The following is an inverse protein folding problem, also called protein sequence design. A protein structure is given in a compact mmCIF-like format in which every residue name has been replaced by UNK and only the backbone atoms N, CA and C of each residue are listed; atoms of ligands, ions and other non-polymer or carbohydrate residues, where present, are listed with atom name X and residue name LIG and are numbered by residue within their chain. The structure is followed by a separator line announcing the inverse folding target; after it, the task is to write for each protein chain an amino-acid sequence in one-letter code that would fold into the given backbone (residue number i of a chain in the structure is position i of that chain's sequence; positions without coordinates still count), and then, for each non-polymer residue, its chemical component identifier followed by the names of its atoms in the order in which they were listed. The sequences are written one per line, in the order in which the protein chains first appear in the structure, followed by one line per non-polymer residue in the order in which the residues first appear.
data_IF_744891040628
#
_entry.id   IF_744891040628
#
_cell.length_a   1.000
_cell.length_b   1.000
_cell.length_c   1.000
_cell.angle_alpha   90.00
_cell.angle_beta   90.00
_cell.angle_gamma   90.00
#
_symmetry.space_group_name_H-M   'P 1'
#
loop_
_entity.id
_entity.type
_entity.pdbx_description
1 polymer ?
#
# COMPACT_ATOMS: atom_id res chain seq x y z
N UNK A 1 10.92 -19.33 -12.67
CA UNK A 1 9.89 -20.10 -13.14
C UNK A 1 8.38 -19.70 -12.56
N UNK A 2 8.36 -18.46 -11.77
CA UNK A 2 7.46 -18.05 -11.02
C UNK A 2 6.77 -16.75 -11.56
N UNK A 3 7.80 -16.22 -12.56
CA UNK A 3 6.92 -14.69 -13.35
C UNK A 3 7.31 -15.48 -14.71
N UNK A 4 6.45 -14.38 -15.44
CA UNK A 4 6.45 -14.73 -17.01
C UNK A 4 8.21 -13.90 -17.40
N UNK A 5 8.15 -15.03 -18.46
CA UNK A 5 9.44 -14.32 -19.71
C UNK A 5 9.74 -12.97 -19.46
N UNK A 6 8.86 -12.21 -20.28
CA UNK A 6 8.83 -11.18 -20.19
C UNK A 6 8.70 -10.19 -19.08
N UNK A 7 8.06 -10.74 -17.78
CA UNK A 7 8.28 -9.68 -16.65
C UNK A 7 9.44 -9.84 -16.21
N UNK A 8 10.53 -11.03 -16.28
CA UNK A 8 12.04 -11.07 -15.85
C UNK A 8 12.60 -10.40 -16.71
N UNK A 9 12.63 -10.26 -17.92
CA UNK A 9 13.24 -9.50 -19.17
C UNK A 9 13.52 -8.12 -18.74
N UNK A 10 12.48 -7.93 -18.01
CA UNK A 10 11.97 -6.10 -18.09
C UNK A 10 12.31 -6.03 -16.33
N UNK A 11 12.58 -6.71 -15.82
CA UNK A 11 12.96 -6.68 -14.62
C UNK A 11 14.44 -6.57 -14.26
N UNK A 12 15.44 -7.38 -15.30
CA UNK A 12 16.69 -7.58 -15.33
C UNK A 12 16.95 -6.21 -16.02
N UNK A 13 16.23 -5.86 -17.10
CA UNK A 13 16.56 -4.49 -18.12
C UNK A 13 16.30 -3.56 -16.93
N UNK A 14 15.77 -3.15 -16.46
CA UNK A 14 15.67 -2.18 -15.36
C UNK A 14 16.71 -2.08 -14.30
N UNK A 15 16.85 -3.00 -13.86
CA UNK A 15 18.28 -3.20 -13.19
C UNK A 15 19.50 -2.36 -13.79
N UNK A 16 19.82 -3.28 -14.75
CA UNK A 16 20.93 -2.79 -15.44
C UNK A 16 20.12 -0.93 -16.21
N UNK A 17 19.48 0.12 -16.23
CA UNK A 17 18.96 0.73 -16.83
C UNK A 17 18.98 2.03 -15.40
N UNK A 18 19.03 0.97 -13.97
CA UNK A 18 19.20 1.89 -12.88
C UNK A 18 20.54 1.78 -12.38
N UNK A 19 21.31 1.47 -12.86
CA UNK A 19 22.71 0.75 -12.17
C UNK A 19 23.29 2.50 -13.38
N UNK A 20 22.49 3.01 -14.44
CA UNK A 20 23.37 4.44 -14.97
C UNK A 20 23.08 5.63 -14.11
N UNK A 21 22.10 5.14 -13.30
CA UNK A 21 21.86 6.51 -12.35
C UNK A 21 22.37 6.15 -11.14
N UNK A 22 21.73 5.02 -10.69
CA UNK A 22 22.60 4.74 -9.55
C UNK A 22 23.76 3.62 -9.22
N UNK A 23 25.02 3.92 -9.86
CA UNK A 23 26.09 3.13 -9.59
C UNK A 23 26.14 1.81 -9.09
N UNK A 24 25.88 0.64 -9.11
CA UNK A 24 26.07 -0.68 -8.15
C UNK A 24 25.07 -1.30 -8.27
N UNK A 25 23.88 -0.56 -8.89
CA UNK A 25 22.50 -1.80 -8.27
C UNK A 25 22.83 -2.69 -9.48
N UNK A 26 23.51 -3.09 -10.26
CA UNK A 26 23.50 -4.32 -11.13
C UNK A 26 24.72 -4.85 -11.19
N UNK A 27 24.93 -4.57 -9.45
CA UNK A 27 26.62 -5.75 -9.08
C UNK A 27 26.10 -6.73 -8.71
N UNK A 28 27.71 -7.62 -9.33
CA UNK A 28 27.45 -9.43 -8.56
C UNK A 28 26.62 -9.18 -7.33
N UNK A 29 26.79 -9.12 -6.75
CA UNK A 29 26.66 -9.51 -4.82
C UNK A 29 25.08 -8.42 -5.17
N UNK A 30 24.12 -7.83 -5.97
CA UNK A 30 23.22 -7.38 -5.78
C UNK A 30 22.26 -8.77 -5.80
N UNK A 31 20.85 -8.66 -5.17
CA UNK A 31 20.02 -9.63 -4.55
C UNK A 31 18.96 -9.15 -4.98
N UNK A 32 18.10 -9.69 -5.44
CA UNK A 32 16.47 -9.18 -5.53
C UNK A 32 15.67 -10.43 -4.41
N UNK A 33 14.18 -9.84 -3.69
CA UNK A 33 13.72 -10.64 -3.51
C UNK A 33 12.62 -10.43 -3.72
N UNK A 34 11.90 -11.58 -3.85
CA UNK A 34 10.21 -11.63 -4.49
C UNK A 34 9.90 -13.32 -4.66
N UNK A 35 8.31 -13.36 -4.84
CA UNK A 35 7.61 -12.18 -4.67
C UNK A 35 6.90 -11.90 -3.94
N UNK A 36 6.32 -10.60 -3.33
CA UNK A 36 5.94 -10.17 -2.48
C UNK A 36 4.15 -10.07 -3.04
N UNK A 37 3.73 -11.10 -2.06
CA UNK A 37 1.93 -10.97 -2.24
C UNK A 37 1.58 -9.70 -1.54
N UNK A 38 0.79 -8.72 -2.35
CA UNK A 38 -0.64 -8.03 -1.70
C UNK A 38 -1.49 -8.25 -1.52
N UNK A 39 -2.55 -8.48 -0.86
CA UNK A 39 -3.73 -8.80 -0.67
C UNK A 39 -4.75 -7.46 -0.24
N UNK A 40 -5.83 -7.16 -0.77
CA UNK A 40 -6.22 -5.62 -0.68
C UNK A 40 -7.58 -6.24 0.12
N UNK A 41 -8.23 -5.91 1.13
CA UNK A 41 -9.23 -5.75 1.37
C UNK A 41 -10.36 -5.49 0.89
N UNK A 42 -11.53 -6.35 0.92
CA UNK A 42 -13.05 -6.01 0.19
C UNK A 42 -12.99 -4.24 1.00
N UNK A 43 -13.32 -3.25 0.66
CA UNK A 43 -14.65 -2.16 0.98
C UNK A 43 -15.85 -2.55 1.19
N UNK A 44 -15.97 -2.41 2.74
CA UNK A 44 -17.18 -2.71 3.37
C UNK A 44 -18.23 -1.47 3.23
N UNK A 45 -19.48 -1.78 3.18
CA UNK A 45 -20.53 -0.34 2.74
C UNK A 45 -20.63 0.06 4.30
N UNK A 46 -20.36 1.59 4.18
CA UNK A 46 -20.13 2.65 4.99
C UNK A 46 -21.70 3.38 5.82
N UNK A 47 -21.98 3.21 6.47
CA UNK A 47 -23.30 4.22 7.38
C UNK A 47 -23.19 6.05 6.69
N UNK A 48 -22.15 6.29 6.97
CA UNK A 48 -21.59 7.93 6.35
C UNK A 48 -19.83 8.11 6.30
N UNK A 49 -19.75 9.37 5.84
CA UNK A 49 -18.20 9.76 5.64
C UNK A 49 -17.42 9.55 6.62
N UNK A 50 -17.89 9.28 8.39
CA UNK A 50 -16.89 9.11 9.03
C UNK A 50 -16.55 7.60 9.17
N UNK A 51 -16.82 6.88 8.23
CA UNK A 51 -16.39 5.21 8.29
C UNK A 51 -16.86 4.47 9.33
N UNK A 52 -18.29 4.81 9.23
CA UNK A 52 -18.84 3.75 10.72
C UNK A 52 -19.47 2.63 9.96
N UNK A 53 -19.49 1.29 10.20
CA UNK A 53 -19.71 0.49 9.79
C UNK A 53 -21.39 0.13 10.16
N UNK A 54 -20.88 0.28 11.47
CA UNK A 54 -22.21 0.00 12.36
C UNK A 54 -22.50 0.78 13.74
N UNK A 55 -23.60 0.84 14.48
CA UNK A 55 -23.23 2.24 15.65
C UNK A 55 -21.84 1.93 16.24
N UNK A 56 -21.37 2.75 16.52
CA UNK A 56 -20.00 2.50 17.13
C UNK A 56 -18.82 1.86 16.87
N UNK A 57 -19.15 1.44 15.82
CA UNK A 57 -18.12 0.50 15.13
C UNK A 57 -17.45 1.21 13.78
N UNK A 58 -16.22 1.41 13.63
CA UNK A 58 -15.46 2.08 12.69
C UNK A 58 -13.95 0.96 12.22
N UNK A 59 -14.50 0.89 10.70
CA UNK A 59 -13.24 0.56 10.02
C UNK A 59 -12.44 1.28 9.52
N UNK A 60 -11.05 1.55 9.55
CA UNK A 60 -9.68 2.41 9.07
C UNK A 60 -9.17 1.57 8.44
N UNK A 61 -7.67 2.54 7.59
CA UNK A 61 -6.47 1.91 7.37
C UNK A 61 -6.54 1.12 6.35
N UNK A 62 -5.57 0.26 6.21
CA UNK A 62 -5.70 -0.75 5.20
C UNK A 62 -7.14 -1.69 5.37
N UNK A 63 -7.49 -1.92 6.31
CA UNK A 63 -8.84 -2.34 6.76
C UNK A 63 -10.26 -2.28 5.96
N UNK A 64 -10.26 -0.92 5.80
CA UNK A 64 -11.06 -0.46 4.96
C UNK A 64 -11.36 -0.95 3.37
N UNK A 65 -9.91 -0.78 2.92
CA UNK A 65 -10.55 -0.70 1.48
C UNK A 65 -10.40 0.43 0.91
N UNK A 66 -10.13 1.73 1.50
CA UNK A 66 -10.38 2.87 1.03
C UNK A 66 -8.52 3.68 0.73
N UNK A 67 -7.55 2.91 1.79
CA UNK A 67 -6.28 3.36 1.83
C UNK A 67 -5.62 2.43 1.44
N UNK A 68 -3.88 2.32 0.89
CA UNK A 68 -3.23 1.74 0.84
C UNK A 68 -1.46 1.61 1.11
N UNK A 69 -1.29 2.93 2.39
CA UNK A 69 -0.47 3.28 2.72
C UNK A 69 -0.09 3.84 4.09
N UNK A 70 1.33 3.70 4.41
CA UNK A 70 1.04 4.00 5.64
C UNK A 70 0.57 5.69 5.90
N UNK A 71 1.24 6.79 5.27
CA UNK A 71 0.70 8.13 5.25
C UNK A 71 -1.17 7.99 5.16
N UNK A 72 -1.86 7.56 4.40
CA UNK A 72 -3.21 7.66 4.48
C UNK A 72 -3.75 7.01 4.98
N UNK A 73 -3.22 5.93 5.83
CA UNK A 73 -4.06 5.29 7.34
C UNK A 73 -3.85 6.01 8.20
N UNK A 74 -2.62 6.74 8.62
CA UNK A 74 -2.75 7.04 9.67
C UNK A 74 -3.71 8.43 9.18
N UNK A 75 -3.31 9.35 7.97
CA UNK A 75 -4.43 10.10 8.31
C UNK A 75 -5.91 9.63 8.75
N UNK A 76 -6.13 8.87 7.72
CA UNK A 76 -7.88 8.76 8.12
C UNK A 76 -8.08 7.78 9.50
N UNK A 77 -6.46 7.87 10.63
CA UNK A 77 -6.67 7.78 11.81
C UNK A 77 -7.23 8.89 12.69
N UNK A 78 -6.70 9.99 12.12
CA UNK A 78 -6.68 11.21 12.58
C UNK A 78 -8.39 11.47 12.38
N UNK A 79 -8.38 11.68 10.77
CA UNK A 79 -10.17 12.04 10.68
C UNK A 79 -11.02 11.68 11.40
N UNK A 80 -10.79 10.10 11.60
CA UNK A 80 -11.92 9.25 12.39
C UNK A 80 -11.75 9.55 13.81
N UNK A 81 -10.54 10.01 14.44
CA UNK A 81 -10.59 10.75 15.36
C UNK A 81 -11.54 11.42 16.35
N UNK A 82 -10.99 12.79 15.31
CA UNK A 82 -11.68 14.05 15.14
C UNK A 82 -12.60 13.97 15.41
N UNK A 83 -13.43 13.23 14.47
CA UNK A 83 -15.43 13.07 14.39
C UNK A 83 -15.74 12.51 15.44
N UNK A 84 -15.24 11.53 15.87
CA UNK A 84 -15.76 10.45 17.35
C UNK A 84 -15.38 11.25 18.36
N UNK A 85 -14.38 12.53 18.39
CA UNK A 85 -14.39 13.28 19.75
C UNK A 85 -14.78 14.26 19.43
N UNK A 86 -15.36 15.22 18.11
CA UNK A 86 -16.12 16.01 18.15
C UNK A 86 -15.58 17.33 17.42
N UNK A 87 -14.27 17.25 17.10
CA UNK A 87 -13.13 18.13 16.98
C UNK A 87 -12.98 18.40 15.35
N UNK A 88 -12.94 19.50 14.89
CA UNK A 88 -13.64 20.05 13.40
C UNK A 88 -11.75 19.82 13.09
N UNK A 89 -11.63 19.75 11.73
CA UNK A 89 -10.60 19.46 11.10
C UNK A 89 -10.55 20.64 10.60
#
# INVERSE_FOLDING_TARGET
LVLPHRILTNIIETIYALDKVAPGTANDDTLLYGCESKYYSIRPEFMNNKFELTDNVYIIGDGSGICRGLSQSGAMGIYVADCITGDSI
#
